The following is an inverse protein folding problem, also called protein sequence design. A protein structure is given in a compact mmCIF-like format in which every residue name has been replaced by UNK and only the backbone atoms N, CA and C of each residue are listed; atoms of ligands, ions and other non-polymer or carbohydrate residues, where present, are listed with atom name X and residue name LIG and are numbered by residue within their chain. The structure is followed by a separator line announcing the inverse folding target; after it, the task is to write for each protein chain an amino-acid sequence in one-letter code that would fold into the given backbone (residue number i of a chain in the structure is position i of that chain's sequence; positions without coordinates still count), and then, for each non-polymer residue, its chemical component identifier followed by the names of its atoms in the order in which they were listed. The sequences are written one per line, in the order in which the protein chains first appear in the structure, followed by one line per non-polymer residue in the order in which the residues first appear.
data_IF_365401328472
#
_entry.id   IF_365401328472
#
_cell.length_a   1.000
_cell.length_b   1.000
_cell.length_c   1.000
_cell.angle_alpha   90.00
_cell.angle_beta   90.00
_cell.angle_gamma   90.00
#
_symmetry.space_group_name_H-M   'P 1'
#
loop_
_entity.id
_entity.type
_entity.pdbx_description
1 polymer ?
#
# COMPACT_ATOMS: atom_id res chain seq x y z
N UNK A 1 22.90 -11.39 -41.34
CA UNK A 1 21.24 -11.10 -41.06
C UNK A 1 21.19 -10.95 -39.44
N UNK A 2 22.11 -12.27 -38.89
CA UNK A 2 22.01 -12.37 -37.19
C UNK A 2 22.20 -11.76 -36.21
N UNK A 3 23.97 -10.96 -36.81
CA UNK A 3 24.33 -9.73 -35.80
C UNK A 3 23.35 -8.33 -35.69
N UNK A 4 22.03 -8.47 -36.44
CA UNK A 4 21.53 -7.03 -36.38
C UNK A 4 20.09 -7.54 -35.45
N UNK A 5 19.47 -8.38 -35.59
CA UNK A 5 18.42 -8.82 -34.98
C UNK A 5 19.11 -9.10 -33.21
N UNK A 6 20.03 -9.64 -33.10
CA UNK A 6 20.56 -9.90 -31.47
C UNK A 6 20.72 -8.06 -31.20
N UNK A 7 20.93 -7.17 -31.86
CA UNK A 7 21.38 -5.97 -31.14
C UNK A 7 19.97 -5.19 -30.90
N UNK A 8 18.98 -5.41 -32.02
CA UNK A 8 17.68 -4.97 -31.55
C UNK A 8 17.31 -5.34 -30.48
N UNK A 9 16.89 -6.39 -30.11
CA UNK A 9 16.64 -7.60 -28.74
C UNK A 9 17.14 -6.79 -27.77
N UNK A 10 18.28 -6.82 -27.96
CA UNK A 10 19.32 -6.13 -26.74
C UNK A 10 19.24 -4.67 -26.50
N UNK A 11 18.93 -3.94 -27.72
CA UNK A 11 18.55 -2.56 -27.44
C UNK A 11 16.91 -2.66 -26.86
N UNK A 12 16.17 -3.16 -26.97
CA UNK A 12 14.57 -3.46 -26.54
C UNK A 12 14.56 -3.85 -24.81
N UNK A 13 15.44 -4.63 -24.59
CA UNK A 13 15.97 -5.60 -23.34
C UNK A 13 16.15 -3.96 -22.29
N UNK A 14 17.30 -3.56 -23.15
CA UNK A 14 18.04 -2.27 -22.54
C UNK A 14 17.08 -0.90 -22.34
N UNK A 15 16.14 -0.96 -23.23
CA UNK A 15 15.45 0.01 -22.93
C UNK A 15 14.27 -0.30 -22.10
N UNK A 16 13.88 -1.22 -22.01
CA UNK A 16 12.89 -1.57 -20.53
C UNK A 16 13.74 -1.70 -19.43
N UNK A 17 14.60 -1.91 -19.38
CA UNK A 17 15.79 -1.69 -17.90
C UNK A 17 15.86 -0.16 -17.77
N UNK A 18 15.97 0.62 -18.74
CA UNK A 18 15.90 2.02 -18.78
C UNK A 18 14.57 2.52 -18.42
N UNK A 19 13.66 2.30 -18.73
CA UNK A 19 12.36 2.68 -18.22
C UNK A 19 12.04 2.34 -16.63
N UNK A 20 12.15 0.68 -16.02
CA UNK A 20 11.97 0.56 -15.15
C UNK A 20 13.08 1.31 -14.13
N UNK A 21 14.12 2.04 -14.48
CA UNK A 21 15.06 2.54 -13.38
C UNK A 21 14.61 4.16 -13.28
N UNK A 22 13.11 4.64 -14.11
CA UNK A 22 12.88 6.12 -13.75
C UNK A 22 12.24 6.31 -12.73
N UNK A 23 12.49 7.73 -12.27
CA UNK A 23 11.41 7.71 -10.95
C UNK A 23 9.91 8.08 -11.15
N UNK A 24 9.53 7.61 -12.35
CA UNK A 24 8.17 7.35 -12.78
C UNK A 24 7.49 6.09 -12.27
N UNK A 25 8.49 5.05 -11.50
CA UNK A 25 8.24 3.82 -11.08
C UNK A 25 7.31 3.95 -10.02
N UNK A 26 7.98 5.08 -9.24
CA UNK A 26 7.01 5.49 -8.28
C UNK A 26 5.03 6.39 -8.17
N UNK A 27 4.77 6.33 -9.62
CA UNK A 27 3.57 6.47 -10.14
C UNK A 27 2.97 5.32 -10.65
N UNK A 28 3.46 4.18 -11.17
CA UNK A 28 2.92 3.51 -11.31
C UNK A 28 2.16 2.39 -9.81
N UNK A 29 2.77 2.62 -9.30
CA UNK A 29 1.55 1.93 -7.82
C UNK A 29 0.65 2.50 -6.87
N UNK A 30 0.58 4.29 -6.96
CA UNK A 30 -0.29 5.11 -6.35
C UNK A 30 -1.55 4.61 -6.79
N UNK A 31 -2.87 4.64 -6.62
CA UNK A 31 -3.74 4.69 -6.65
C UNK A 31 -4.05 6.08 -6.53
N UNK A 32 -4.05 7.12 -7.34
CA UNK A 32 -4.26 8.69 -7.10
C UNK A 32 -5.73 9.10 -6.80
N UNK A 33 -5.55 10.01 -6.06
CA UNK A 33 -7.02 10.81 -5.77
C UNK A 33 -7.77 10.81 -4.75
N UNK A 34 -8.87 11.42 -3.83
CA UNK A 34 -9.74 10.46 -3.15
C UNK A 34 -10.58 9.81 -3.15
N UNK A 35 -11.15 8.53 -3.00
CA UNK A 35 -12.23 7.70 -3.25
C UNK A 35 -13.37 7.86 -2.53
N UNK A 36 -13.48 8.86 -1.32
CA UNK A 36 -14.71 9.42 -0.39
C UNK A 36 -15.93 9.49 -1.34
N UNK A 37 -15.72 10.35 -2.79
CA UNK A 37 -17.29 10.35 -3.40
C UNK A 37 -17.13 9.43 -4.73
N UNK A 38 -16.62 8.19 -5.03
CA UNK A 38 -16.47 7.38 -6.28
C UNK A 38 -17.51 6.23 -5.21
N UNK A 39 -18.15 5.88 -6.58
CA UNK A 39 -19.00 5.21 -6.67
C UNK A 39 -18.58 3.49 -7.01
N UNK A 40 -18.93 3.00 -6.65
CA UNK A 40 -18.89 1.15 -6.31
C UNK A 40 -18.53 0.71 -7.68
N UNK A 41 -18.77 1.34 -8.65
CA UNK A 41 -18.68 1.08 -10.32
C UNK A 41 -17.31 1.43 -10.54
N UNK A 42 -16.85 2.74 -9.87
CA UNK A 42 -16.03 3.52 -10.41
C UNK A 42 -14.71 3.21 -9.93
N UNK A 43 -14.99 1.75 -9.24
CA UNK A 43 -13.77 0.95 -8.57
C UNK A 43 -13.25 -0.04 -9.58
N UNK A 44 -14.25 -0.53 -10.75
CA UNK A 44 -13.82 -1.58 -11.78
C UNK A 44 -12.59 -0.55 -12.83
N UNK A 45 -12.82 0.20 -13.28
CA UNK A 45 -11.66 1.36 -13.87
C UNK A 45 -10.20 1.44 -12.87
N UNK A 46 -10.75 1.33 -12.13
CA UNK A 46 -9.60 2.21 -11.13
C UNK A 46 -8.64 0.57 -10.61
N UNK A 47 -9.45 -0.93 -10.57
CA UNK A 47 -8.57 -2.09 -10.92
C UNK A 47 -7.84 -2.15 -12.20
N UNK A 48 -8.48 -1.84 -13.22
CA UNK A 48 -7.97 -2.33 -14.12
C UNK A 48 -7.12 -1.45 -14.81
N UNK A 49 -6.84 0.03 -14.15
CA UNK A 49 -5.63 0.83 -14.75
C UNK A 49 -4.70 0.80 -13.25
N UNK A 50 -4.74 0.12 -12.15
CA UNK A 50 -3.84 -0.60 -11.54
C UNK A 50 -2.92 -1.36 -11.85
N UNK A 51 -4.00 -2.61 -12.49
CA UNK A 51 -3.14 -4.11 -13.17
C UNK A 51 -2.41 -3.15 -14.57
N UNK A 52 -2.83 -3.04 -14.78
CA UNK A 52 -2.33 -2.46 -16.82
C UNK A 52 -0.90 -1.44 -16.63
N UNK A 53 -1.23 -0.54 -15.73
CA UNK A 53 -0.04 0.32 -15.05
C UNK A 53 1.22 -0.21 -14.28
N UNK A 54 0.72 -0.87 -13.79
CA UNK A 54 1.82 -2.22 -12.70
C UNK A 54 2.80 -2.77 -13.34
N UNK A 55 3.87 -2.56 -13.98
CA UNK A 55 5.00 -3.06 -14.49
C UNK A 55 5.55 -4.14 -14.36
N UNK A 56 5.20 -3.85 -12.89
CA UNK A 56 6.04 -5.19 -12.17
C UNK A 56 4.71 -6.38 -12.48
N UNK A 57 3.99 -6.29 -12.00
CA UNK A 57 2.47 -7.10 -12.48
C UNK A 57 2.35 -7.88 -13.95
N UNK A 58 2.56 -6.95 -15.08
CA UNK A 58 3.22 -7.55 -16.53
C UNK A 58 4.14 -7.87 -16.26
N UNK A 59 5.48 -7.91 -15.88
CA UNK A 59 6.71 -8.61 -15.75
C UNK A 59 6.00 -9.64 -14.86
N UNK A 60 6.07 -10.20 -14.03
CA UNK A 60 5.81 -11.42 -13.50
C UNK A 60 4.70 -12.53 -14.32
N UNK A 61 3.42 -11.84 -14.47
CA UNK A 61 2.54 -12.43 -16.07
C UNK A 61 3.50 -13.00 -16.94
N UNK A 62 4.00 -11.75 -17.55
CA UNK A 62 5.12 -12.63 -19.00
C UNK A 62 5.92 -13.74 -18.20
N UNK A 63 6.68 -13.62 -17.24
CA UNK A 63 7.72 -14.70 -16.82
C UNK A 63 6.84 -15.91 -16.28
N UNK A 64 5.53 -15.82 -16.06
CA UNK A 64 4.99 -17.03 -15.78
C UNK A 64 4.39 -17.93 -17.36
N UNK A 65 4.20 -17.04 -18.02
CA UNK A 65 3.80 -17.03 -19.48
C UNK A 65 4.85 -18.23 -20.16
N UNK A 66 6.03 -17.62 -20.14
CA UNK A 66 6.90 -17.48 -20.75
C UNK A 66 7.62 -18.86 -19.84
N UNK A 67 7.73 -18.93 -18.59
CA UNK A 67 7.83 -20.61 -17.85
C UNK A 67 7.15 -21.64 -18.03
N UNK A 68 5.69 -21.29 -17.91
CA UNK A 68 5.05 -22.34 -18.33
C UNK A 68 4.67 -22.83 -19.69
N UNK A 69 5.36 -21.91 -20.69
CA UNK A 69 5.72 -23.09 -22.34
C UNK A 69 4.06 -23.68 -22.40
N UNK A 70 2.87 -23.41 -21.88
CA UNK A 70 1.67 -24.03 -22.31
C UNK A 70 0.68 -23.08 -21.71
N UNK A 71 -0.50 -22.68 -22.18
CA UNK A 71 -1.71 -21.61 -21.71
C UNK A 71 -2.33 -22.29 -20.33
N UNK A 72 -2.64 -23.76 -20.48
CA UNK A 72 -3.40 -24.44 -19.23
C UNK A 72 -2.10 -24.19 -18.16
N UNK A 73 -1.39 -24.46 -18.13
CA UNK A 73 -0.15 -24.47 -16.76
C UNK A 73 -0.24 -22.33 -16.38
N UNK A 74 -0.17 -21.79 -17.48
CA UNK A 74 0.36 -20.43 -17.35
C UNK A 74 -1.18 -19.56 -16.27
N UNK A 75 -2.62 -20.25 -17.15
CA UNK A 75 -3.78 -20.25 -16.52
C UNK A 75 -3.99 -20.76 -15.34
N UNK A 76 -3.60 -21.48 -14.88
CA UNK A 76 -3.26 -22.32 -13.05
C UNK A 76 -2.93 -21.75 -12.76
N UNK A 77 -1.28 -21.48 -12.37
CA UNK A 77 -0.47 -20.62 -11.63
C UNK A 77 -0.63 -19.26 -11.54
N UNK A 78 -1.51 -18.31 -13.01
CA UNK A 78 -1.99 -17.08 -12.84
C UNK A 78 -3.31 -16.84 -11.63
N UNK A 79 -3.69 -18.00 -12.11
CA UNK A 79 -5.04 -18.38 -10.81
C UNK A 79 -4.75 -18.12 -9.20
N UNK A 80 -3.58 -19.33 -9.24
CA UNK A 80 -3.29 -19.44 -7.99
C UNK A 80 -2.66 -18.13 -7.31
N UNK A 81 -1.91 -17.29 -8.17
CA UNK A 81 -1.26 -15.95 -7.87
C UNK A 81 -2.80 -15.14 -7.57
N UNK A 82 -3.91 -15.30 -8.00
CA UNK A 82 -4.78 -14.18 -7.79
C UNK A 82 -5.51 -14.64 -7.34
N UNK A 83 -6.08 -16.16 -6.72
CA UNK A 83 -6.56 -16.44 -5.64
C UNK A 83 -5.94 -15.82 -4.08
N UNK A 84 -4.66 -15.99 -4.12
CA UNK A 84 -3.99 -15.51 -2.68
C UNK A 84 -3.81 -14.14 -2.85
N UNK A 85 -3.55 -13.30 -3.62
CA UNK A 85 -4.03 -12.04 -3.66
C UNK A 85 -5.16 -11.20 -3.83
N UNK A 86 -6.18 -11.78 -4.29
CA UNK A 86 -8.14 -11.50 -3.64
C UNK A 86 -7.98 -11.59 -2.07
N UNK A 87 -7.62 -12.87 -1.67
CA UNK A 87 -7.68 -13.51 -0.50
C UNK A 87 -7.20 -12.04 0.62
N UNK A 88 -6.02 -12.05 0.25
CA UNK A 88 -5.51 -10.97 1.34
C UNK A 88 -5.98 -9.86 1.03
N UNK A 89 -6.11 -9.40 0.08
CA UNK A 89 -6.41 -7.84 -0.36
C UNK A 89 -8.53 -7.62 0.23
N UNK A 90 -8.74 -8.33 0.22
CA UNK A 90 -10.24 -8.41 1.23
C UNK A 90 -10.39 -8.72 2.37
N UNK A 91 -8.98 -9.73 3.10
CA UNK A 91 -9.00 -9.68 4.52
C UNK A 91 -8.87 -8.47 5.40
N UNK A 92 -7.02 -8.17 4.93
CA UNK A 92 -6.69 -7.16 4.75
C UNK A 92 -6.95 -5.47 4.94
N UNK A 93 -8.10 -5.63 4.31
CA UNK A 93 -9.08 -4.43 3.94
C UNK A 93 -9.77 -4.40 4.99
N UNK A 94 -10.74 -5.76 5.11
CA UNK A 94 -12.17 -5.29 6.02
C UNK A 94 -11.08 -5.33 7.61
N UNK A 95 -10.14 -6.15 7.61
CA UNK A 95 -9.38 -6.05 9.02
C UNK A 95 -8.75 -5.05 9.46
N UNK A 96 -8.87 -4.12 8.32
CA UNK A 96 -7.89 -2.93 9.23
C UNK A 96 -6.44 -2.70 9.09
N UNK A 97 -5.49 -3.61 8.17
CA UNK A 97 -4.48 -4.19 8.29
C UNK A 97 -3.66 -3.19 7.55
N UNK A 98 -2.88 -2.65 8.27
CA UNK A 98 -1.28 -1.56 7.46
C UNK A 98 -0.38 -2.30 7.78
N UNK A 99 0.30 -1.90 6.73
CA UNK A 99 1.97 -2.43 6.38
C UNK A 99 2.22 -1.63 5.81
N UNK A 100 3.97 -1.68 6.17
CA UNK A 100 4.92 -0.55 5.27
C UNK A 100 4.85 -1.22 3.73
N UNK A 101 4.03 -0.36 2.92
CA UNK A 101 4.02 -0.38 1.54
C UNK A 101 5.16 -0.47 0.36
N UNK A 102 6.09 0.11 1.29
CA UNK A 102 7.36 -0.13 0.83
C UNK A 102 8.52 -1.42 0.84
N UNK A 103 8.35 -2.38 1.78
CA UNK A 103 8.70 -3.14 2.08
C UNK A 103 7.97 -4.40 1.61
N UNK A 104 6.65 -3.88 1.32
CA UNK A 104 5.57 -4.96 0.53
C UNK A 104 6.35 -4.61 -0.61
N UNK A 105 6.77 -3.71 -1.68
CA UNK A 105 7.04 -3.20 -3.02
C UNK A 105 7.95 -3.99 -3.25
N UNK A 106 9.56 -3.69 -2.00
CA UNK A 106 10.62 -4.76 -2.04
C UNK A 106 10.20 -5.61 -2.35
N UNK A 107 9.53 -6.96 -1.68
CA UNK A 107 9.10 -8.03 -1.82
C UNK A 107 8.53 -8.30 -2.90
N UNK A 108 7.61 -7.50 -3.53
CA UNK A 108 7.39 -7.88 -4.65
C UNK A 108 8.49 -8.03 -5.88
N UNK A 109 9.31 -6.66 -6.10
CA UNK A 109 10.20 -6.95 -7.05
C UNK A 109 10.70 -7.94 -6.78
N UNK A 110 10.99 -8.35 -5.23
CA UNK A 110 11.67 -9.97 -5.35
C UNK A 110 10.84 -10.93 -5.97
N UNK A 111 9.64 -10.87 -6.14
CA UNK A 111 8.95 -11.95 -6.96
C UNK A 111 10.22 -12.35 -8.39
N UNK A 112 9.54 -11.05 -8.68
CA UNK A 112 10.54 -11.20 -10.26
C UNK A 112 11.98 -11.73 -10.18
N UNK A 113 12.60 -11.62 -9.56
CA UNK A 113 13.66 -12.32 -9.48
C UNK A 113 13.50 -14.06 -9.11
N UNK A 114 12.70 -14.44 -8.53
CA UNK A 114 11.93 -15.72 -8.46
C UNK A 114 12.03 -16.11 -9.29
N UNK A 115 10.37 -15.54 -10.37
CA UNK A 115 10.42 -15.87 -11.15
C UNK A 115 11.70 -16.23 -12.13
N UNK A 116 13.17 -15.27 -12.76
CA UNK A 116 13.56 -14.87 -13.44
C UNK A 116 14.73 -16.14 -13.12
N UNK A 117 15.21 -16.55 -12.08
CA UNK A 117 16.02 -17.20 -11.63
C UNK A 117 15.39 -18.73 -11.76
N UNK A 118 14.19 -19.19 -11.73
CA UNK A 118 13.61 -20.70 -11.42
C UNK A 118 13.53 -20.71 -13.04
N UNK A 119 13.25 -19.52 -13.83
CA UNK A 119 13.32 -20.02 -14.95
C UNK A 119 14.70 -20.03 -15.65
N UNK A 120 15.23 -19.67 -15.53
CA UNK A 120 16.91 -19.74 -15.93
C UNK A 120 17.94 -21.30 -15.87
N UNK A 121 17.15 -21.75 -14.51
CA UNK A 121 17.30 -22.55 -14.34
C UNK A 121 16.54 -23.98 -14.72
N UNK A 122 15.56 -23.62 -15.00
CA UNK A 122 14.57 -24.37 -14.91
C UNK A 122 13.75 -25.14 -13.86
N UNK A 123 12.47 -25.20 -13.75
CA UNK A 123 11.41 -25.84 -13.08
C UNK A 123 12.01 -27.27 -13.05
N UNK A 124 12.87 -27.62 -12.19
CA UNK A 124 13.33 -28.98 -11.82
C UNK A 124 12.49 -30.11 -11.57
N UNK A 125 10.99 -30.25 -12.29
CA UNK A 125 9.79 -31.03 -11.72
C UNK A 125 9.26 -30.34 -10.78
N UNK A 126 9.55 -29.21 -9.79
CA UNK A 126 9.49 -28.81 -8.49
C UNK A 126 8.14 -27.73 -8.89
N UNK A 127 7.42 -28.56 -9.86
CA UNK A 127 5.89 -27.13 -10.25
C UNK A 127 5.22 -27.25 -8.98
N UNK A 128 4.74 -28.33 -7.98
CA UNK A 128 4.06 -27.59 -6.51
C UNK A 128 4.80 -26.62 -5.94
N UNK A 129 6.11 -26.47 -5.88
CA UNK A 129 6.68 -25.58 -4.80
C UNK A 129 6.72 -24.39 -5.22
N UNK A 130 6.69 -24.36 -7.08
CA UNK A 130 6.54 -23.00 -7.61
C UNK A 130 5.52 -22.40 -7.26
N UNK A 131 4.25 -23.33 -7.56
CA UNK A 131 2.80 -22.66 -7.14
C UNK A 131 3.05 -22.47 -5.74
N UNK A 132 3.23 -23.10 -4.85
CA UNK A 132 3.09 -22.54 -3.71
C UNK A 132 4.08 -21.07 -3.58
N UNK A 133 5.20 -21.04 -3.94
CA UNK A 133 5.94 -19.65 -4.02
C UNK A 133 5.18 -18.77 -4.65
N UNK A 134 4.50 -18.46 -5.86
CA UNK A 134 3.24 -18.02 -6.95
C UNK A 134 2.49 -17.53 -5.81
N UNK A 135 1.36 -18.78 -4.92
CA UNK A 135 0.57 -18.26 -3.95
C UNK A 135 1.23 -17.27 -2.86
N UNK A 136 2.42 -17.54 -2.22
CA UNK A 136 2.86 -16.47 -1.14
C UNK A 136 2.96 -15.59 -2.04
N UNK A 137 3.47 -14.92 -2.89
CA UNK A 137 3.60 -14.10 -3.44
C UNK A 137 2.37 -13.14 -3.56
N UNK A 138 1.32 -13.87 -3.99
CA UNK A 138 -0.13 -13.66 -4.32
C UNK A 138 -0.55 -13.10 -3.16
N UNK A 139 -0.82 -13.70 -1.92
CA UNK A 139 -0.97 -13.20 -0.71
C UNK A 139 -0.43 -11.86 -0.48
N UNK A 140 1.08 -11.53 -0.37
CA UNK A 140 2.07 -10.40 0.14
C UNK A 140 1.33 -9.27 -0.84
N UNK A 141 1.32 -9.81 -2.18
CA UNK A 141 0.85 -8.74 -3.26
C UNK A 141 -0.49 -8.23 -2.65
N UNK A 142 -1.91 -8.60 -2.36
CA UNK A 142 -2.96 -8.56 -1.99
C UNK A 142 -3.10 -7.53 -0.53
N UNK A 143 -2.19 -8.10 0.37
CA UNK A 143 -1.80 -7.47 1.34
C UNK A 143 -1.46 -5.57 1.30
N UNK A 144 -0.09 -5.67 0.39
CA UNK A 144 0.55 -4.02 -0.19
C UNK A 144 -0.49 -3.46 -1.17
N UNK A 145 -1.30 -4.70 -1.57
CA UNK A 145 -2.21 -3.36 -2.34
C UNK A 145 -3.62 -2.83 -1.42
N UNK A 146 -3.82 -4.04 -0.55
CA UNK A 146 -4.89 -3.26 0.54
C UNK A 146 -4.73 -2.18 1.29
N UNK A 147 -2.86 -1.72 1.56
CA UNK A 147 -2.99 -0.47 2.08
C UNK A 147 -3.14 0.44 1.73
N UNK A 148 -2.76 0.30 0.51
CA UNK A 148 -2.85 1.47 -0.60
C UNK A 148 -4.02 1.75 -0.43
N UNK A 149 -4.72 1.02 -1.05
CA UNK A 149 -6.50 0.94 -1.08
C UNK A 149 -7.46 1.56 0.04
N UNK A 150 -6.74 1.40 1.51
CA UNK A 150 -7.03 2.26 2.76
C UNK A 150 -6.88 3.52 2.98
N UNK A 151 -5.51 3.53 2.38
CA UNK A 151 -5.09 4.69 2.11
C UNK A 151 -5.94 5.99 1.46
N UNK A 152 -6.93 5.59 -0.03
CA UNK A 152 -7.45 6.77 -0.35
C UNK A 152 -8.92 7.09 0.51
N UNK A 153 -9.05 6.67 2.01
CA UNK A 153 -10.32 7.20 2.69
C UNK A 153 -11.35 6.66 2.01
N UNK A 154 -11.58 5.27 1.89
CA UNK A 154 -12.63 4.75 1.92
C UNK A 154 -13.77 4.55 2.31
N UNK A 155 -15.13 4.80 2.41
CA UNK A 155 -15.74 4.95 3.20
C UNK A 155 -16.24 3.59 3.87
N UNK A 156 -17.00 2.97 4.99
CA UNK A 156 -17.30 2.04 5.85
C UNK A 156 -18.46 1.43 4.93
N UNK A 157 -19.05 2.20 4.69
CA UNK A 157 -20.78 1.91 3.75
C UNK A 157 -20.06 1.38 2.42
N UNK A 158 -20.19 0.00 2.72
CA UNK A 158 -20.21 -0.68 0.77
C UNK A 158 -18.79 -0.79 0.56
N UNK A 159 -17.97 -0.88 1.89
CA UNK A 159 -15.98 -1.32 1.54
C UNK A 159 -16.37 -2.31 0.77
N UNK A 160 -17.13 -3.39 1.45
CA UNK A 160 -16.50 -4.85 0.61
C UNK A 160 -17.09 -5.11 -0.96
N UNK A 161 -18.31 -4.37 -1.28
CA UNK A 161 -18.94 -4.00 -2.92
C UNK A 161 -17.49 -3.24 -3.70
N UNK A 162 -16.91 -2.34 -3.13
CA UNK A 162 -16.23 -1.48 -3.81
C UNK A 162 -14.69 -2.09 -3.90
N UNK A 163 -14.30 -2.98 -3.07
CA UNK A 163 -13.03 -3.97 -2.93
C UNK A 163 -13.25 -5.21 -3.94
N UNK A 164 -14.65 -5.26 -3.78
CA UNK A 164 -14.95 -6.74 -4.93
C UNK A 164 -14.76 -6.07 -6.24
N UNK A 165 -15.67 -4.77 -6.64
CA UNK A 165 -15.59 -3.99 -7.22
C UNK A 165 -14.22 -3.79 -8.28
N UNK A 166 -13.07 -3.64 -7.58
CA UNK A 166 -11.69 -2.98 -7.75
C UNK A 166 -11.25 -4.50 -7.87
N UNK A 167 -11.22 -5.63 -7.52
CA UNK A 167 -10.75 -6.94 -7.74
C UNK A 167 -11.32 -7.28 -9.31
N UNK A 168 -12.80 -6.71 -9.70
CA UNK A 168 -12.79 -7.22 -10.86
C UNK A 168 -12.76 -6.94 -12.11
N UNK A 169 -12.11 -5.58 -11.57
CA UNK A 169 -11.08 -4.74 -12.49
C UNK A 169 -9.86 -5.53 -12.26
N UNK A 170 -8.89 -6.04 -12.04
CA UNK A 170 -8.10 -6.23 -11.95
C UNK A 170 -7.89 -7.55 -12.91
N UNK A 171 -8.53 -8.73 -12.55
CA UNK A 171 -9.15 -9.73 -12.75
C UNK A 171 -9.14 -9.36 -14.12
N UNK A 172 -9.93 -8.44 -14.73
CA UNK A 172 -10.16 -7.70 -16.76
C UNK A 172 -8.92 -7.45 -16.83
N UNK A 173 -8.16 -6.65 -16.48
CA UNK A 173 -6.60 -6.51 -16.59
C UNK A 173 -5.85 -6.93 -17.03
N UNK A 174 -5.94 -7.98 -16.04
CA UNK A 174 -5.08 -9.35 -16.16
C UNK A 174 -4.87 -10.35 -17.29
N UNK A 175 -6.65 -10.66 -17.65
CA UNK A 175 -6.83 -11.09 -18.72
C UNK A 175 -6.40 -10.90 -20.24
N UNK A 176 -6.92 -9.16 -20.48
CA UNK A 176 -6.30 -8.24 -21.07
C UNK A 176 -4.80 -8.37 -21.68
N UNK A 177 -4.03 -7.81 -20.54
CA UNK A 177 -2.33 -8.24 -20.35
C UNK A 177 -2.03 -9.60 -20.90
N UNK A 178 -2.65 -10.47 -20.55
CA UNK A 178 -2.31 -12.02 -20.95
C UNK A 178 -2.55 -12.10 -22.24
N UNK A 179 -3.31 -11.59 -22.77
CA UNK A 179 -4.22 -12.00 -24.36
C UNK A 179 -3.24 -10.87 -25.51
N UNK A 180 -2.63 -9.97 -24.27
CA UNK A 180 -1.78 -9.19 -25.18
C UNK A 180 -0.42 -9.77 -25.52
N UNK A 181 0.22 -9.99 -24.33
CA UNK A 181 1.44 -10.67 -24.29
C UNK A 181 1.36 -11.98 -25.10
N UNK A 182 0.47 -12.98 -25.18
CA UNK A 182 -0.14 -13.65 -26.32
C UNK A 182 0.17 -13.62 -27.60
N UNK A 183 -0.24 -12.28 -28.02
CA UNK A 183 -0.37 -11.86 -29.54
C UNK A 183 1.06 -11.84 -29.72
N UNK A 184 1.66 -10.94 -28.84
CA UNK A 184 3.05 -10.23 -29.17
C UNK A 184 3.78 -11.77 -29.24
N UNK A 185 3.84 -12.71 -28.25
CA UNK A 185 4.55 -13.79 -27.96
C UNK A 185 4.15 -14.41 -29.65
N UNK A 186 3.46 -14.95 -30.29
CA UNK A 186 3.02 -15.12 -31.51
C UNK A 186 3.49 -14.36 -32.77
N UNK A 187 3.59 -13.36 -32.49
CA UNK A 187 4.44 -12.21 -33.77
C UNK A 187 5.43 -12.28 -33.47
N UNK A 188 6.32 -12.68 -32.38
CA UNK A 188 7.75 -12.29 -31.96
C UNK A 188 8.18 -13.52 -32.67
N UNK A 189 7.45 -15.01 -32.03
CA UNK A 189 7.76 -16.25 -32.49
C UNK A 189 7.59 -16.38 -34.19
N UNK A 190 6.82 -15.64 -34.86
CA UNK A 190 6.27 -16.04 -36.09
C UNK A 190 8.00 -14.91 -36.49
N UNK A 191 7.60 -13.81 -36.58
CA UNK A 191 9.09 -13.65 -36.98
C UNK A 191 10.20 -13.50 -36.79
N UNK A 192 11.44 -14.42 -35.73
CA UNK A 192 12.11 -14.83 -34.92
C UNK A 192 12.28 -16.25 -34.98
N UNK A 193 13.47 -16.73 -35.66
CA UNK A 193 13.36 -18.25 -35.51
C UNK A 193 14.22 -18.38 -34.14
N UNK A 194 13.86 -17.81 -32.94
CA UNK A 194 14.82 -17.42 -31.63
C UNK A 194 14.40 -18.73 -30.77
N UNK A 195 15.54 -19.75 -30.95
CA UNK A 195 15.43 -20.64 -30.29
C UNK A 195 16.24 -20.65 -28.65
N UNK A 196 16.75 -19.36 -28.88
CA UNK A 196 17.37 -19.07 -27.50
C UNK A 196 17.16 -18.08 -26.56
N UNK A 197 16.00 -17.09 -27.25
CA UNK A 197 15.91 -15.97 -26.49
C UNK A 197 14.67 -16.04 -25.02
N UNK A 198 14.42 -16.87 -24.30
CA UNK A 198 14.05 -17.40 -23.46
C UNK A 198 15.29 -17.04 -22.38
N UNK A 199 16.17 -18.05 -21.88
CA UNK A 199 17.15 -17.21 -21.35
C UNK A 199 17.49 -16.10 -20.86
N UNK A 200 17.98 -15.30 -21.84
CA UNK A 200 18.38 -13.76 -22.05
C UNK A 200 17.10 -13.20 -21.24
N UNK A 201 15.49 -13.50 -21.57
CA UNK A 201 14.54 -12.93 -20.97
C UNK A 201 14.07 -12.94 -19.29
N UNK A 202 14.91 -14.04 -18.86
CA UNK A 202 14.55 -14.62 -17.14
C UNK A 202 15.75 -13.88 -16.85
N UNK A 203 17.06 -13.97 -17.37
CA UNK A 203 18.38 -13.07 -16.96
C UNK A 203 18.09 -11.60 -16.76
N UNK A 204 17.27 -10.79 -17.69
CA UNK A 204 16.50 -9.63 -17.45
C UNK A 204 15.31 -9.35 -16.45
N UNK A 205 14.13 -10.32 -16.40
CA UNK A 205 13.72 -10.03 -15.29
C UNK A 205 14.12 -10.47 -14.18
N UNK A 206 15.43 -11.01 -14.00
CA UNK A 206 16.05 -10.96 -12.26
C UNK A 206 16.53 -10.22 -12.19
N UNK A 207 17.10 -9.51 -13.30
CA UNK A 207 18.26 -8.05 -12.82
C UNK A 207 17.02 -7.35 -12.72
N UNK A 208 15.91 -6.77 -13.34
CA UNK A 208 14.96 -5.79 -13.04
C UNK A 208 14.70 -5.82 -11.69
N UNK A 209 14.03 -6.73 -11.65
CA UNK A 209 13.75 -7.05 -9.63
C UNK A 209 14.59 -7.15 -9.06
N UNK A 210 16.14 -7.30 -9.22
CA UNK A 210 16.92 -7.19 -8.08
C UNK A 210 17.48 -5.14 -8.13
N UNK A 211 17.68 -4.91 -9.19
CA UNK A 211 17.76 -3.07 -9.02
C UNK A 211 16.53 -2.93 -8.79
N UNK A 212 15.29 -2.79 -9.06
CA UNK A 212 14.31 -2.50 -8.13
C UNK A 212 14.37 -2.88 -6.95
N UNK A 213 14.10 -3.59 -6.64
CA UNK A 213 14.04 -4.22 -5.12
C UNK A 213 15.62 -3.60 -4.32
N UNK A 214 16.66 -2.91 -4.87
CA UNK A 214 17.73 -2.69 -4.18
C UNK A 214 17.40 -0.95 -3.93
N UNK A 215 16.95 -0.03 -5.29
CA UNK A 215 16.40 0.98 -5.47
C UNK A 215 15.66 1.17 -4.15
N UNK A 216 14.59 0.14 -4.68
CA UNK A 216 13.37 0.73 -3.50
C UNK A 216 13.91 0.69 -1.94
N UNK A 217 14.66 -0.57 -1.95
CA UNK A 217 15.40 -0.42 -0.28
C UNK A 217 16.17 0.52 0.01
N UNK A 218 17.17 1.35 -1.12
CA UNK A 218 17.93 2.42 -1.06
C UNK A 218 16.79 3.54 -0.21
N UNK A 219 15.91 3.98 -1.63
CA UNK A 219 14.97 4.92 -0.83
C UNK A 219 14.36 4.74 -0.41
N UNK A 220 13.97 3.82 0.96
CA UNK A 220 13.28 3.34 2.26
C UNK A 220 14.05 4.21 3.01
N UNK A 221 15.88 3.51 2.83
CA UNK A 221 16.30 4.23 3.99
C UNK A 221 17.20 6.19 3.86
N UNK A 222 17.47 6.39 2.68
CA UNK A 222 18.24 7.37 2.01
C UNK A 222 17.15 8.18 1.58
N UNK A 223 15.66 7.67 1.14
CA UNK A 223 14.34 9.10 1.59
C UNK A 223 14.85 10.05 2.23
N UNK A 224 15.37 11.40 2.20
CA UNK A 224 15.33 12.10 3.26
C UNK A 224 13.79 11.72 4.26
N UNK A 225 13.85 11.33 5.12
CA UNK A 225 12.17 11.63 6.03
C UNK A 225 11.36 12.29 5.20
N UNK A 226 10.94 13.04 4.77
CA UNK A 226 9.58 13.43 3.85
C UNK A 226 8.53 13.10 5.20
N UNK A 227 8.66 13.22 6.03
CA UNK A 227 8.99 12.75 7.89
C UNK A 227 9.44 13.66 9.02
N UNK A 228 10.25 14.93 8.24
CA UNK A 228 10.13 16.04 8.87
C UNK A 228 9.09 16.77 9.19
N UNK A 229 8.12 16.38 9.66
CA UNK A 229 6.45 16.71 10.35
C UNK A 229 6.87 17.86 10.21
N UNK A 230 5.71 18.96 9.14
CA UNK A 230 5.45 20.10 9.14
C UNK A 230 5.55 21.04 11.13
N UNK A 231 6.80 21.69 11.22
CA UNK A 231 6.73 22.31 12.62
C UNK A 231 5.57 23.30 12.52
N UNK A 232 4.66 22.80 13.78
CA UNK A 232 3.86 23.97 13.82
C UNK A 232 4.20 24.07 15.45
N UNK A 233 4.54 24.85 15.74
CA UNK A 233 4.98 25.70 16.97
C UNK A 233 5.92 24.72 17.62
N UNK A 234 6.09 24.11 18.93
CA UNK A 234 6.94 23.52 19.50
C UNK A 234 6.70 22.05 18.83
N UNK A 235 5.50 21.71 18.20
CA UNK A 235 5.54 20.50 17.54
C UNK A 235 5.79 20.22 16.06
N UNK A 236 5.72 18.74 15.57
CA UNK A 236 5.97 18.21 14.07
C UNK A 236 4.69 17.62 13.98
N UNK A 237 4.20 17.95 12.88
CA UNK A 237 2.91 17.56 11.83
C UNK A 237 3.36 16.29 11.20
N UNK A 238 3.58 14.53 11.21
CA UNK A 238 3.92 13.97 10.26
C UNK A 238 2.52 13.12 9.77
N UNK A 239 2.52 12.29 8.63
CA UNK A 239 1.75 11.55 8.27
C UNK A 239 1.61 10.07 9.49
N UNK A 240 0.40 9.56 10.11
CA UNK A 240 0.56 9.01 11.38
C UNK A 240 0.30 7.30 10.68
N UNK A 241 1.01 7.14 11.58
CA UNK A 241 1.79 5.37 11.81
C UNK A 241 0.77 4.70 12.60
N UNK A 242 0.27 4.75 13.67
CA UNK A 242 -0.09 4.81 14.67
C UNK A 242 -1.48 3.86 14.55
N UNK A 243 -1.62 2.99 14.90
CA UNK A 243 -2.67 1.64 14.62
C UNK A 243 -3.35 1.42 16.00
N UNK A 244 -5.06 1.90 15.99
CA UNK A 244 -6.14 0.89 17.25
C UNK A 244 -6.35 0.16 16.85
N UNK A 245 -6.10 -0.50 18.23
CA UNK A 245 -7.53 -2.32 17.90
C UNK A 245 -8.76 -2.09 17.37
N UNK A 246 -8.79 -2.80 16.29
CA UNK A 246 -10.01 -2.92 15.81
C UNK A 246 -11.27 -3.76 16.32
N UNK A 247 -11.73 -3.58 17.48
CA UNK A 247 -13.16 -4.74 17.95
C UNK A 247 -14.21 -4.60 17.51
N UNK A 248 -14.74 -5.37 16.87
CA UNK A 248 -16.16 -5.09 16.30
C UNK A 248 -17.10 -4.64 16.94
N UNK A 249 -17.01 -4.43 18.30
CA UNK A 249 -18.08 -3.91 19.53
C UNK A 249 -17.34 -2.45 19.67
N UNK A 250 -16.11 -1.75 19.16
CA UNK A 250 -16.59 -0.68 18.94
C UNK A 250 -17.29 0.60 18.71
N UNK A 251 -17.21 1.51 19.87
CA UNK A 251 -18.14 2.72 19.33
C UNK A 251 -17.83 3.98 19.99
N UNK A 252 -18.67 4.92 19.77
CA UNK A 252 -18.22 6.40 20.76
C UNK A 252 -18.02 6.43 21.81
N UNK A 253 -16.98 6.79 22.13
CA UNK A 253 -16.26 7.47 24.09
C UNK A 253 -17.75 7.35 24.70
N UNK A 254 -17.67 7.33 25.42
CA UNK A 254 -18.58 7.46 26.73
C UNK A 254 -18.41 9.02 27.47
N UNK A 255 -17.24 9.25 27.03
CA UNK A 255 -16.96 10.89 27.45
C UNK A 255 -15.62 11.67 26.61
N UNK A 256 -15.82 12.72 26.72
CA UNK A 256 -14.55 13.56 25.60
C UNK A 256 -12.97 13.70 25.93
N UNK A 257 -13.22 13.38 27.51
CA UNK A 257 -12.09 13.35 27.85
C UNK A 257 -11.88 12.46 29.40
N UNK A 258 -11.05 11.63 29.54
CA UNK A 258 -10.40 10.55 30.46
C UNK A 258 -9.26 11.27 31.08
N UNK A 259 -9.77 10.82 32.22
CA UNK A 259 -8.35 11.68 33.79
C UNK A 259 -7.37 10.38 33.62
N UNK A 260 -6.18 11.34 34.39
CA UNK A 260 -4.80 10.38 34.25
C UNK A 260 -5.22 8.56 35.05
N UNK A 261 -6.14 8.70 35.58
CA UNK A 261 -6.74 7.11 36.57
C UNK A 261 -7.27 6.51 35.87
N UNK A 262 -8.27 7.07 34.86
CA UNK A 262 -8.86 6.65 33.91
C UNK A 262 -8.23 5.49 32.90
N UNK A 263 -8.59 4.22 32.24
CA UNK A 263 -8.06 3.55 31.16
C UNK A 263 -8.81 4.50 30.07
N UNK A 264 -8.31 5.01 29.05
CA UNK A 264 -8.25 5.24 27.74
C UNK A 264 -8.98 4.45 26.79
N UNK A 265 -10.30 4.17 26.49
CA UNK A 265 -11.09 2.99 25.60
C UNK A 265 -10.18 3.13 24.18
N UNK A 266 -8.87 2.27 24.17
CA UNK A 266 -8.69 2.57 22.42
C UNK A 266 -9.35 1.79 21.45
N UNK A 267 -10.15 1.15 21.56
CA UNK A 267 -11.11 0.62 20.43
C UNK A 267 -12.19 2.15 20.00
N UNK A 268 -12.68 2.04 21.08
CA UNK A 268 -13.58 3.34 20.41
C UNK A 268 -12.59 4.76 20.24
N UNK A 269 -11.19 4.89 20.66
CA UNK A 269 -11.18 5.77 20.02
C UNK A 269 -10.76 6.26 18.46
N UNK A 270 -10.26 4.44 18.49
CA UNK A 270 -9.67 3.99 17.17
C UNK A 270 -10.84 4.32 16.33
N UNK A 271 -12.21 4.06 16.68
CA UNK A 271 -13.52 3.89 15.99
C UNK A 271 -13.94 5.28 15.38
N UNK A 272 -13.88 6.39 16.58
CA UNK A 272 -14.12 7.54 15.85
C UNK A 272 -13.39 8.48 15.17
N UNK A 273 -11.88 7.73 14.58
CA UNK A 273 -10.83 8.75 14.00
C UNK A 273 -11.44 8.63 12.63
N UNK A 274 -12.54 7.47 12.11
CA UNK A 274 -13.04 7.70 10.97
C UNK A 274 -14.27 8.42 10.84
N UNK A 275 -14.63 9.06 11.89
CA UNK A 275 -16.02 10.27 11.79
C UNK A 275 -15.08 11.49 11.71
N UNK A 276 -14.13 11.74 11.60
CA UNK A 276 -13.88 13.32 11.30
C UNK A 276 -12.95 13.29 13.07
N UNK A 277 -12.79 12.43 14.32
CA UNK A 277 -12.63 13.16 15.30
C UNK A 277 -11.13 13.25 15.39
N UNK A 278 -10.66 14.58 15.94
CA UNK A 278 -9.76 14.53 16.76
C UNK A 278 -9.14 13.59 18.00
N UNK A 279 -8.52 12.60 18.14
CA UNK A 279 -7.59 12.19 19.24
C UNK A 279 -6.51 12.71 20.29
N UNK A 280 -6.83 13.44 21.51
CA UNK A 280 -5.55 13.53 22.00
C UNK A 280 -4.91 12.99 22.89
N UNK A 281 -4.15 12.28 22.86
CA UNK A 281 -3.14 11.34 23.69
C UNK A 281 -2.26 12.54 25.20
N UNK A 282 -1.93 12.02 25.90
CA UNK A 282 -1.27 12.60 26.77
C UNK A 282 -0.44 12.33 27.75
N UNK A 283 0.97 12.09 27.98
CA UNK A 283 1.71 11.65 28.97
C UNK A 283 0.87 11.50 30.63
N UNK A 284 0.58 10.97 31.34
CA UNK A 284 0.26 10.42 32.37
C UNK A 284 0.57 11.67 33.49
N UNK A 285 2.04 11.85 33.62
CA UNK A 285 2.86 12.85 34.62
C UNK A 285 3.10 14.70 34.12
N UNK A 286 2.00 14.82 33.03
CA UNK A 286 1.90 16.01 32.65
C UNK A 286 1.38 16.94 33.53
N UNK A 287 1.96 18.18 34.36
CA UNK A 287 1.96 18.97 34.97
C UNK A 287 0.19 19.34 34.88
N UNK A 288 -0.62 19.37 36.50
CA UNK A 288 -1.87 19.82 36.16
C UNK A 288 -2.52 21.09 35.48
N UNK A 289 -1.63 21.94 35.77
CA UNK A 289 -2.18 23.02 35.28
C UNK A 289 -2.04 22.94 33.75
N UNK A 290 -1.21 22.36 32.95
CA UNK A 290 -0.92 21.88 31.35
C UNK A 290 -2.28 20.67 31.07
N UNK A 291 -2.50 20.12 32.18
CA UNK A 291 -3.43 18.86 32.47
C UNK A 291 -5.02 20.08 32.12
N UNK A 292 -4.80 20.85 33.10
CA UNK A 292 -6.39 21.39 33.11
C UNK A 292 -6.42 22.28 32.13
N UNK A 293 -5.88 22.56 31.32
CA UNK A 293 -5.72 23.59 30.17
C UNK A 293 -6.02 22.58 29.13
N UNK A 294 -5.51 21.19 28.89
CA UNK A 294 -5.56 20.36 27.46
C UNK A 294 -7.25 20.27 28.31
N UNK A 295 -7.13 19.69 29.33
CA UNK A 295 -9.23 19.32 29.85
C UNK A 295 -9.91 20.40 28.98
N UNK A 296 -9.56 21.67 29.14
CA UNK A 296 -10.61 22.60 29.20
C UNK A 296 -10.41 22.94 27.74
N UNK A 297 -9.80 22.24 26.89
CA UNK A 297 -9.74 22.22 25.42
C UNK A 297 -10.50 21.41 24.41
N UNK A 298 -10.44 20.11 24.79
CA UNK A 298 -11.19 19.06 24.77
C UNK A 298 -12.51 19.19 24.86
N UNK A 299 -12.66 19.34 26.20
CA UNK A 299 -14.42 19.54 26.05
C UNK A 299 -15.62 21.00 26.27
N UNK A 300 -14.20 21.70 25.10
CA UNK A 300 -14.71 23.02 25.34
C UNK A 300 -15.65 23.33 23.95
N UNK A 301 -16.81 23.98 24.13
CA UNK A 301 -18.04 23.57 23.13
C UNK A 301 -17.92 24.29 21.92
N UNK A 302 -16.92 24.22 21.44
CA UNK A 302 -15.99 24.13 19.68
C UNK A 302 -15.21 23.27 19.92
N UNK A 303 -14.97 22.24 20.66
CA UNK A 303 -14.43 21.16 20.22
C UNK A 303 -15.44 20.07 20.35
N UNK A 304 -15.96 20.38 19.11
CA UNK A 304 -17.26 19.12 18.86
C UNK A 304 -16.13 17.80 17.58
N UNK A 305 -16.08 16.94 18.16
CA UNK A 305 -15.36 15.94 17.63
C UNK A 305 -13.90 15.84 18.35
N UNK A 306 -13.74 16.07 19.22
CA UNK A 306 -12.40 16.06 19.83
C UNK A 306 -12.40 15.04 21.47
N UNK A 307 -11.39 13.96 21.65
CA UNK A 307 -11.60 12.95 22.93
C UNK A 307 -10.20 12.72 22.61
N UNK A 308 -9.78 12.74 24.25
CA UNK A 308 -8.52 13.19 24.90
C UNK A 308 -8.56 11.69 26.21
N UNK A 309 -7.46 11.30 26.19
CA UNK A 309 -7.39 10.28 27.06
C UNK A 309 -5.30 10.51 27.26
N UNK A 310 -5.35 9.66 28.97
CA UNK A 310 -3.62 9.35 29.30
C UNK A 310 -3.36 8.22 27.97
N UNK A 311 -2.06 8.50 27.75
CA UNK A 311 -1.65 6.86 27.06
C UNK A 311 0.43 6.54 27.83
N UNK A 312 -0.29 5.81 28.92
CA UNK A 312 1.16 5.50 29.75
C UNK A 312 2.56 5.12 28.82
N UNK A 313 2.71 4.88 27.97
CA UNK A 313 3.77 4.65 27.15
C UNK A 313 4.37 5.51 26.93
N UNK A 314 3.65 7.03 26.28
CA UNK A 314 4.22 8.24 25.60
C UNK A 314 5.05 8.77 26.48
N UNK A 315 6.58 9.33 25.72
CA UNK A 315 7.13 9.99 26.45
C UNK A 315 6.52 11.65 26.39
N UNK A 316 6.01 12.13 25.07
CA UNK A 316 5.88 13.33 24.86
C UNK A 316 4.84 13.95 25.68
N UNK A 317 4.61 14.76 26.47
CA UNK A 317 3.26 16.05 27.12
C UNK A 317 2.07 15.76 26.30
N UNK A 318 2.32 15.80 25.06
CA UNK A 318 0.38 15.75 24.26
C UNK A 318 1.16 15.05 22.90
N UNK A 319 0.66 14.32 22.03
CA UNK A 319 0.27 14.10 21.17
C UNK A 319 -0.86 14.11 20.10
N UNK A 320 -1.48 14.34 19.10
CA UNK A 320 -2.90 14.54 18.59
C UNK A 320 -2.96 13.82 17.60
N UNK A 321 -3.76 13.14 17.37
CA UNK A 321 -3.77 12.25 15.54
C UNK A 321 -5.60 12.52 15.31
N UNK A 322 -4.99 12.54 13.61
CA UNK A 322 -6.32 12.32 12.56
C UNK A 322 -6.57 11.54 12.19
N UNK A 323 -7.18 10.60 11.46
CA UNK A 323 -7.37 10.11 10.35
C UNK A 323 -5.93 9.83 9.54
N UNK A 324 -5.38 10.53 9.21
CA UNK A 324 -3.90 10.78 8.34
C UNK A 324 -2.93 11.41 9.22
N UNK A 325 -3.16 12.49 9.72
CA UNK A 325 -1.98 13.09 10.63
C UNK A 325 -1.80 12.53 12.20
N UNK A 326 -0.30 12.68 12.59
CA UNK A 326 0.32 12.78 13.70
C UNK A 326 0.87 14.16 14.37
N UNK A 327 0.16 14.81 15.03
CA UNK A 327 0.96 16.19 15.87
C UNK A 327 1.71 15.21 17.32
N UNK A 328 3.11 15.56 17.10
CA UNK A 328 3.69 15.10 18.20
C UNK A 328 4.44 16.57 18.71
N UNK A 329 4.92 16.70 20.10
CA UNK A 329 5.39 18.11 20.53
C UNK A 329 6.61 17.53 21.75
N UNK A 330 6.99 18.58 21.64
CA UNK A 330 8.71 18.35 22.32
C UNK A 330 8.47 18.68 23.86
N UNK A 331 7.47 20.34 24.10
CA UNK A 331 6.81 20.85 25.02
C UNK A 331 5.68 21.01 24.69
N UNK A 332 4.52 21.03 25.75
CA UNK A 332 3.45 21.48 25.97
C UNK A 332 3.26 22.51 25.15
N UNK A 333 2.51 22.49 23.96
CA UNK A 333 1.78 23.78 23.18
C UNK A 333 0.81 23.43 22.71
N UNK A 334 -0.03 24.71 23.31
CA UNK A 334 -1.85 24.25 22.88
C UNK A 334 -2.45 24.70 21.79
N UNK A 335 -1.67 26.12 21.48
CA UNK A 335 -1.94 26.81 20.58
C UNK A 335 -1.27 25.66 19.39
N UNK A 336 -0.41 25.35 19.02
CA UNK A 336 0.10 24.35 17.89
C UNK A 336 -1.19 23.16 17.96
N UNK A 337 -1.39 22.90 18.85
CA UNK A 337 -2.65 21.87 19.22
C UNK A 337 -4.43 21.76 18.13
N UNK A 338 -4.17 23.32 19.39
CA UNK A 338 -5.30 23.86 18.25
C UNK A 338 -5.56 24.33 16.47
N UNK A 339 -4.19 24.58 16.51
CA UNK A 339 -4.16 25.01 14.83
C UNK A 339 -3.90 23.42 14.32
N UNK A 340 -3.43 22.42 14.85
CA UNK A 340 -3.90 21.29 14.02
C UNK A 340 -4.83 20.43 13.91
N UNK A 341 -5.99 21.02 14.85
CA UNK A 341 -7.27 20.10 15.01
C UNK A 341 -8.43 21.35 14.06
N UNK A 342 -7.66 22.34 14.09
CA UNK A 342 -8.76 23.65 12.98
C UNK A 342 -7.84 23.08 11.45
N UNK A 343 -7.05 23.05 11.22
CA UNK A 343 -6.83 22.77 9.89
C UNK A 343 -6.86 21.25 9.22
N UNK A 344 -7.62 20.21 10.30
CA UNK A 344 -8.21 18.97 10.21
C UNK A 344 -9.61 19.33 9.98
N UNK A 345 -10.50 19.89 10.36
CA UNK A 345 -12.00 20.34 10.63
C UNK A 345 -12.50 21.21 9.74
N UNK A 346 -11.39 21.78 8.93
CA UNK A 346 -11.38 22.89 7.38
C UNK A 346 -11.13 21.94 6.22
N UNK A 347 -10.09 20.79 6.64
CA UNK A 347 -10.29 19.51 5.48
C UNK A 347 -11.38 18.95 4.86
N UNK A 348 -11.92 19.29 3.77
CA UNK A 348 -12.91 17.97 3.56
C UNK A 348 -12.96 16.58 3.72
N UNK A 349 -11.75 16.06 4.05
CA UNK A 349 -11.82 14.48 4.58
C UNK A 349 -12.41 14.10 5.60
N UNK A 350 -12.52 15.59 6.67
CA UNK A 350 -12.67 15.16 7.46
C UNK A 350 -14.38 15.36 8.05
N UNK A 351 -14.98 15.47 7.15
CA UNK A 351 -16.54 15.04 7.06
C UNK A 351 -17.12 14.02 6.86
#
# INVERSE_FOLDING_TARGET
MTAGRTRILTALILGIIGVVVSPATAWAHGIGGSAADKTVWEFIPLGIEHMLLGWDHLLFIAGIVLLAGEWRRAAKLISVFVAGHSTTLIIATLAGWQVNATAVDVVIALSLVFVGVVGWFGPRDRWRLFGAGVLIFGLIHGVGLSTRLQDLGLPEEGLLARVIAFNVGVEIGQLLGILVMLLIGKAVTRLAAASNARRPAYAALAVTGLIAASVLSVLAVTAPEEDRGTALGACTVAARTETFPNAADAGHPEKDFYETTEATPSDDFGHVLGDGFVIVQYQPSLPAVELDQLRAYVISPEGTRIVGGPAPDQKQPVRALTAFETLTCESFDLAALRQFSDNWFNDPRSQ
#
